data_IF_732562499706
#
_entry.id   IF_732562499706
#
_cell.length_a   1.000
_cell.length_b   1.000
_cell.length_c   1.000
_cell.angle_alpha   90.00
_cell.angle_beta   90.00
_cell.angle_gamma   90.00
#
_symmetry.space_group_name_H-M   'P 1'
#
loop_
_entity.id
_entity.type
_entity.pdbx_description
1 polymer ?
#
# COMPACT_ATOMS: atom_id res chain seq x y z
N UNK A 1 -12.68 6.93 12.66
CA UNK A 1 -11.78 6.71 11.59
C UNK A 1 -10.17 6.69 11.11
N UNK A 2 -9.25 7.21 12.42
CA UNK A 2 -7.82 7.25 12.30
C UNK A 2 -7.55 6.49 13.95
N UNK A 3 -7.77 5.72 13.79
CA UNK A 3 -7.09 4.74 15.21
C UNK A 3 -6.04 3.79 15.31
N UNK A 4 -6.15 3.53 13.74
CA UNK A 4 -4.43 2.94 13.72
C UNK A 4 -3.67 3.71 12.74
N UNK A 5 -2.60 3.09 13.15
CA UNK A 5 -1.24 4.19 13.46
C UNK A 5 -1.33 4.44 11.17
N UNK A 6 -1.35 5.46 11.15
CA UNK A 6 -1.56 5.58 9.59
C UNK A 6 -0.35 5.31 8.96
N UNK A 7 -0.40 4.46 7.76
CA UNK A 7 1.32 3.98 7.13
C UNK A 7 1.42 4.97 6.38
N UNK A 8 2.40 6.16 6.68
CA UNK A 8 2.98 7.14 6.04
C UNK A 8 3.79 6.76 4.67
N UNK A 9 4.17 5.77 4.72
CA UNK A 9 4.63 5.19 2.91
C UNK A 9 3.81 4.99 2.56
N UNK A 10 2.53 4.57 2.35
CA UNK A 10 1.28 4.07 1.62
C UNK A 10 0.90 5.39 1.65
N UNK A 11 0.87 6.37 2.37
CA UNK A 11 0.34 8.29 1.87
C UNK A 11 0.89 8.57 0.86
N UNK A 12 2.79 8.30 0.86
CA UNK A 12 3.76 8.89 -0.04
C UNK A 12 3.38 7.86 -1.03
N UNK A 13 3.31 6.36 -1.13
CA UNK A 13 3.27 5.68 -2.73
C UNK A 13 1.54 6.22 -3.01
N UNK A 14 1.09 6.44 -2.69
CA UNK A 14 -0.52 7.01 -3.00
C UNK A 14 -0.30 8.47 -4.04
N UNK A 15 0.33 9.22 -3.56
CA UNK A 15 0.99 10.92 -3.90
C UNK A 15 1.58 10.46 -5.05
N UNK A 16 2.72 9.64 -5.36
CA UNK A 16 3.33 9.21 -6.29
C UNK A 16 2.62 8.74 -7.43
N UNK A 17 1.43 8.06 -6.90
CA UNK A 17 0.57 7.23 -8.28
C UNK A 17 -0.29 8.02 -8.78
N UNK A 18 -0.52 9.79 -8.56
CA UNK A 18 -0.96 10.09 -8.80
C UNK A 18 -0.33 11.75 -8.84
N UNK A 19 0.83 11.70 -9.08
CA UNK A 19 2.31 12.69 -9.48
C UNK A 19 1.59 14.38 -8.03
N UNK A 20 1.16 14.32 -6.98
CA UNK A 20 1.04 14.91 -6.20
C UNK A 20 -0.06 14.92 -6.36
N UNK A 21 -0.79 15.20 -6.59
CA UNK A 21 -2.81 15.05 -6.76
C UNK A 21 -3.14 14.98 -5.51
N UNK A 22 -3.63 15.52 -4.52
CA UNK A 22 -4.05 15.35 -2.72
C UNK A 22 -5.49 15.10 -3.26
N UNK A 23 -6.30 15.67 -3.92
CA UNK A 23 -7.43 15.18 -3.86
C UNK A 23 -7.73 13.95 -4.92
N UNK A 24 -7.11 13.49 -5.93
CA UNK A 24 -7.07 12.48 -6.65
C UNK A 24 -6.67 11.23 -5.37
N UNK A 25 -5.42 11.43 -4.46
CA UNK A 25 -5.15 11.03 -3.71
C UNK A 25 -5.91 10.53 -2.30
N UNK A 26 -6.86 11.34 -1.71
CA UNK A 26 -8.00 10.91 -0.98
C UNK A 26 -8.67 10.17 -0.97
N UNK A 27 -9.56 10.48 -2.56
CA UNK A 27 -10.11 10.06 -3.10
C UNK A 27 -10.05 8.42 -2.87
N UNK A 28 -8.75 8.28 -4.01
CA UNK A 28 -8.12 6.77 -4.16
C UNK A 28 -8.03 5.98 -2.79
N UNK A 29 -7.44 6.79 -1.67
CA UNK A 29 -7.32 6.06 -0.37
C UNK A 29 -8.28 5.84 0.06
N UNK A 30 -9.41 6.33 -0.07
CA UNK A 30 -11.15 6.51 0.53
C UNK A 30 -11.68 5.01 0.28
N UNK A 31 -11.52 4.94 -1.34
CA UNK A 31 -12.18 3.74 -1.69
C UNK A 31 -11.31 2.37 -1.86
N UNK A 32 -10.15 2.30 -1.46
CA UNK A 32 -9.18 1.35 -1.11
C UNK A 32 -9.76 1.08 0.56
N UNK A 33 -9.85 1.83 1.45
CA UNK A 33 -10.33 1.31 2.62
C UNK A 33 -11.33 0.80 2.34
N UNK A 34 -12.39 0.93 1.44
CA UNK A 34 -14.18 0.37 1.26
C UNK A 34 -13.87 -0.76 0.63
N UNK A 35 -12.79 -0.51 -0.18
CA UNK A 35 -12.30 -1.95 -1.08
C UNK A 35 -11.23 -3.24 -0.44
N UNK A 36 -10.69 -2.70 0.86
CA UNK A 36 -10.74 -3.77 1.32
C UNK A 36 -11.86 -5.07 2.30
N UNK A 37 -12.83 -3.92 2.47
CA UNK A 37 -13.54 -4.76 3.14
C UNK A 37 -14.53 -5.50 2.70
N UNK A 38 -14.44 -5.30 1.02
CA UNK A 38 -15.32 -5.76 0.03
C UNK A 38 -14.69 -7.21 -0.21
N UNK A 39 -16.01 -8.44 -0.79
CA UNK A 39 -15.21 -9.45 -1.66
C UNK A 39 -14.39 -10.09 -1.39
N UNK A 40 -14.16 -10.25 0.36
CA UNK A 40 -12.82 -10.75 1.27
C UNK A 40 -11.78 -9.99 0.85
N UNK A 41 -11.23 -9.41 0.20
CA UNK A 41 -10.33 -9.26 -1.08
C UNK A 41 -9.31 -8.69 0.18
N UNK A 42 -9.24 -8.68 1.83
CA UNK A 42 -7.96 -8.59 2.45
C UNK A 42 -7.35 -10.30 2.49
N UNK A 43 -8.62 -11.00 2.91
CA UNK A 43 -8.57 -12.33 2.95
C UNK A 43 -8.01 -13.34 1.87
N UNK A 44 -8.25 -13.04 0.57
CA UNK A 44 -7.97 -13.18 -0.67
C UNK A 44 -6.32 -12.30 -0.57
N UNK A 45 -5.94 -11.57 -0.25
CA UNK A 45 -4.48 -11.33 0.15
C UNK A 45 -3.57 -12.17 0.97
N UNK A 46 -3.90 -12.08 2.16
CA UNK A 46 -3.54 -13.13 3.49
C UNK A 46 -2.87 -14.51 2.39
N UNK A 47 -3.99 -15.13 1.95
CA UNK A 47 -3.45 -16.48 0.92
C UNK A 47 -2.36 -15.94 0.22
N UNK A 48 -2.18 -14.99 -0.18
CA UNK A 48 -0.66 -14.45 -1.15
C UNK A 48 0.08 -13.88 -0.77
N UNK A 49 0.28 -13.67 0.33
CA UNK A 49 1.62 -12.94 1.44
C UNK A 49 2.24 -13.67 1.07
N UNK A 50 2.88 -14.97 0.66
CA UNK A 50 4.29 -15.77 0.67
C UNK A 50 4.76 -15.28 -0.49
N UNK A 51 4.03 -14.51 -1.70
CA UNK A 51 4.21 -14.21 -3.33
C UNK A 51 5.00 -12.97 -2.87
N UNK A 52 4.67 -12.18 -2.33
CA UNK A 52 4.97 -10.61 -2.05
C UNK A 52 6.60 -10.88 -1.07
N UNK A 53 6.78 -11.61 -0.17
CA UNK A 53 7.61 -11.81 1.03
C UNK A 53 8.79 -12.15 -0.12
N UNK A 54 8.26 -13.23 -0.86
CA UNK A 54 9.68 -14.17 -1.65
C UNK A 54 10.74 -12.91 -2.67
N UNK A 55 9.88 -11.50 -2.83
CA UNK A 55 9.90 -10.84 -3.85
C UNK A 55 10.46 -9.25 -2.65
N UNK A 56 10.46 -9.65 -1.45
CA UNK A 56 10.99 -8.31 -0.06
C UNK A 56 9.74 -7.54 0.14
N UNK A 57 8.83 -7.93 -0.69
CA UNK A 57 7.48 -6.82 -0.26
C UNK A 57 6.77 -7.09 0.72
N UNK A 58 7.98 -6.60 2.05
CA UNK A 58 7.16 -6.74 3.39
C UNK A 58 6.11 -5.49 3.70
N UNK A 59 5.59 -4.51 3.27
CA UNK A 59 4.63 -3.74 3.53
C UNK A 59 3.22 -4.35 3.19
N UNK A 60 2.32 -4.81 3.60
CA UNK A 60 1.52 -5.44 3.59
C UNK A 60 -0.16 -4.42 2.71
N UNK A 61 0.06 -3.06 3.77
CA UNK A 61 -0.57 -2.01 3.23
C UNK A 61 -0.14 -2.08 2.00
N UNK A 62 0.96 -1.29 1.58
CA UNK A 62 1.56 -1.28 0.13
C UNK A 62 0.81 -2.23 -0.92
N UNK A 63 1.29 -3.34 -0.46
CA UNK A 63 1.06 -4.70 -1.20
C UNK A 63 -0.82 -4.97 -1.51
N UNK A 64 -1.20 -4.51 -0.35
CA UNK A 64 -2.50 -4.70 -0.88
C UNK A 64 -3.03 -3.43 -1.68
N UNK A 65 -2.48 -2.43 -1.60
CA UNK A 65 -2.96 -0.86 -2.50
C UNK A 65 -2.39 -0.97 -4.21
N UNK A 66 -1.24 -1.78 -4.27
CA UNK A 66 -0.76 -2.22 -5.08
C UNK A 66 -1.98 -3.27 -6.17
N UNK A 67 -2.61 -3.99 -5.36
CA UNK A 67 -3.43 -4.79 -5.56
C UNK A 67 -4.89 -4.26 -6.36
N UNK A 68 -5.10 -3.12 -5.35
CA UNK A 68 -6.11 -2.52 -5.52
C UNK A 68 -5.97 -1.55 -6.96
N UNK A 69 -5.11 -0.97 -7.04
CA UNK A 69 -4.65 -0.07 -8.37
C UNK A 69 -4.32 -0.89 -9.29
N UNK A 70 -3.92 -2.07 -9.52
CA UNK A 70 -3.66 -2.76 -10.24
C UNK A 70 -5.11 -3.94 -10.84
N UNK A 71 -5.76 -4.27 -10.01
CA UNK A 71 -6.92 -4.77 -10.29
C UNK A 71 -7.79 -4.44 -11.52
N UNK A 72 -7.21 -3.10 -11.86
CA UNK A 72 -7.86 -2.99 -13.10
C UNK A 72 -6.82 -3.13 -14.37
N UNK A 73 -5.74 -3.62 -14.60
CA UNK A 73 -4.93 -3.51 -15.68
C UNK A 73 -4.80 -5.62 -15.88
N UNK A 74 -3.76 -5.93 -14.66
CA UNK A 74 -3.62 -7.21 -14.91
C UNK A 74 -2.40 -7.90 -14.09
N UNK A 75 -3.04 -8.97 -12.98
CA UNK A 75 -2.91 -9.32 -11.86
C UNK A 75 -1.45 -10.42 -11.76
N UNK A 76 -0.64 -10.52 -12.69
CA UNK A 76 0.23 -11.18 -12.60
C UNK A 76 1.60 -9.66 -13.09
N UNK A 77 1.43 -8.52 -12.90
CA UNK A 77 2.28 -7.53 -12.92
C UNK A 77 1.85 -6.73 -11.82
N UNK A 78 1.09 -6.90 -10.79
CA UNK A 78 1.06 -6.46 -9.24
C UNK A 78 2.23 -6.71 -8.57
N UNK A 79 2.55 -8.13 -8.46
CA UNK A 79 4.51 -8.31 -7.72
C UNK A 79 5.09 -7.48 -8.48
N UNK A 80 5.42 -7.22 -9.41
CA UNK A 80 6.47 -6.21 -10.28
C UNK A 80 6.03 -4.75 -10.00
N UNK A 81 5.32 -4.28 -9.84
CA UNK A 81 4.47 -2.99 -9.63
C UNK A 81 5.15 -2.63 -7.85
N UNK A 82 4.48 -3.88 -7.15
CA UNK A 82 4.72 -4.03 -5.48
C UNK A 82 6.36 -3.67 -5.36
N UNK A 83 6.89 -5.11 -5.88
CA UNK A 83 8.46 -4.94 -6.15
C UNK A 83 9.23 -3.69 -6.38
N UNK A 84 8.67 -2.88 -7.56
CA UNK A 84 9.57 -1.69 -7.81
C UNK A 84 9.06 -0.65 -6.86
N UNK A 85 7.83 -0.64 -6.71
CA UNK A 85 7.75 0.60 -5.45
C UNK A 85 8.79 0.83 -3.95
N UNK A 86 8.94 -1.27 -3.72
CA UNK A 86 9.54 -1.49 -2.62
C UNK A 86 10.92 -1.07 -2.75
N UNK A 87 11.46 -1.32 -3.58
CA UNK A 87 13.27 -1.21 -4.39
C UNK A 87 13.47 -0.05 -4.54
N UNK A 88 12.61 0.60 -5.71
CA UNK A 88 12.70 2.25 -6.09
C UNK A 88 12.73 3.39 -5.12
N UNK A 89 11.55 3.37 -4.00
CA UNK A 89 11.03 4.37 -3.22
C UNK A 89 12.05 4.16 -1.71
N UNK A 90 12.81 3.22 -1.65
CA UNK A 90 13.37 2.74 -0.36
C UNK A 90 12.72 3.35 1.18
N UNK A 91 11.35 2.55 1.30
CA UNK A 91 10.41 3.50 1.45
C UNK A 91 10.83 4.59 2.82
N UNK A 92 10.26 5.70 2.41
CA UNK A 92 10.52 7.33 3.05
C UNK A 92 10.69 6.81 4.86
N UNK A 93 9.66 6.24 5.33
CA UNK A 93 9.16 6.11 6.67
C UNK A 93 9.80 4.69 7.16
N UNK A 94 10.51 3.98 8.05
CA UNK A 94 11.04 3.13 8.49
C UNK A 94 10.66 3.09 9.73
N UNK A 95 10.59 1.99 10.63
CA UNK A 95 10.13 1.70 12.03
C UNK A 95 10.24 2.50 12.93
N UNK A 96 11.73 2.97 12.97
CA UNK A 96 12.39 3.91 13.85
C UNK A 96 11.38 5.20 13.92
N UNK A 97 11.20 5.91 12.12
CA UNK A 97 10.77 6.83 11.93
C UNK A 97 9.05 7.25 12.55
N UNK A 98 8.12 5.92 12.82
CA UNK A 98 6.99 5.80 13.97
C UNK A 98 7.27 6.41 15.46
N UNK A 99 8.46 5.82 16.39
CA UNK A 99 8.69 6.18 17.13
C UNK A 99 9.27 7.69 17.71
N UNK A 100 9.05 8.99 17.05
CA UNK A 100 9.06 10.13 17.69
C UNK A 100 8.14 10.44 18.47
N UNK A 101 8.97 10.71 19.89
CA UNK A 101 8.24 10.96 21.51
C UNK A 101 7.80 11.67 21.54
N UNK A 102 6.92 11.99 22.50
CA UNK A 102 5.85 12.75 23.19
C UNK A 102 6.91 13.61 23.79
N UNK A 103 6.60 14.96 23.34
CA UNK A 103 7.34 16.34 23.88
C UNK A 103 5.81 16.54 24.65
#
# INVERSE_FOLDING_TARGET
MWNHQIDANLIYVALKCYNGDIDKTIKSLFKFEQWKLQDNNEQKYKARINEFLKRRCCNHNINLFCIFICQAYNEKKVIEVAASETVNDCLPFIEKDKAQKQY
#
